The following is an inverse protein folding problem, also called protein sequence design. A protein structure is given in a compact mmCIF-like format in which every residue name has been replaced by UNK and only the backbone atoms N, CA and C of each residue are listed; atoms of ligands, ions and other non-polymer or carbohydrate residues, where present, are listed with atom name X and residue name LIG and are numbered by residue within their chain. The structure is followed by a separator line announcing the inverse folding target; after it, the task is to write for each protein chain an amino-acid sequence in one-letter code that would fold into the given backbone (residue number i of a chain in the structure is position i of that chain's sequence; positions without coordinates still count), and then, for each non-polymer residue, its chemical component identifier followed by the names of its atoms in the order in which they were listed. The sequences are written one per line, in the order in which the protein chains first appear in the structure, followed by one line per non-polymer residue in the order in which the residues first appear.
data_IF_726300056259
#
_entry.id   IF_726300056259
#
_cell.length_a   1.000
_cell.length_b   1.000
_cell.length_c   1.000
_cell.angle_alpha   90.00
_cell.angle_beta   90.00
_cell.angle_gamma   90.00
#
_symmetry.space_group_name_H-M   'P 1'
#
loop_
_entity.id
_entity.type
_entity.pdbx_description
1 polymer ?
#
# COMPACT_ATOMS: atom_id res chain seq x y z
N UNK A 1 9.19 19.10 11.58
CA UNK A 1 9.28 17.68 11.72
C UNK A 1 10.53 17.34 11.26
N UNK A 2 11.14 16.19 12.40
CA UNK A 2 12.71 15.99 11.97
C UNK A 2 11.83 14.77 11.08
N UNK A 3 12.12 14.18 10.11
CA UNK A 3 12.15 13.35 9.23
C UNK A 3 12.96 12.35 9.38
N UNK A 4 12.52 11.28 10.33
CA UNK A 4 13.65 9.78 10.35
C UNK A 4 14.61 10.33 9.01
N UNK A 5 15.27 9.53 8.67
CA UNK A 5 16.16 8.98 7.67
C UNK A 5 15.67 7.76 6.92
N UNK A 6 15.16 7.44 5.56
CA UNK A 6 14.57 6.82 5.15
C UNK A 6 15.47 5.61 4.55
N UNK A 7 15.77 4.92 4.17
CA UNK A 7 16.64 3.64 3.62
C UNK A 7 16.99 4.46 2.18
N UNK A 8 16.18 5.28 1.10
CA UNK A 8 16.98 5.78 -0.18
C UNK A 8 17.58 6.85 0.25
N UNK A 9 17.49 7.80 1.29
CA UNK A 9 17.75 9.19 2.12
C UNK A 9 16.77 10.14 0.95
N UNK A 10 15.68 9.69 0.56
CA UNK A 10 15.08 10.60 -0.39
C UNK A 10 14.07 10.93 1.04
N UNK A 11 13.18 12.03 0.59
CA UNK A 11 11.88 12.47 1.49
C UNK A 11 11.06 11.60 1.81
N UNK A 12 10.25 11.33 2.78
CA UNK A 12 9.10 10.53 3.24
C UNK A 12 8.23 10.09 2.45
N UNK A 13 7.85 11.03 2.29
CA UNK A 13 6.37 10.92 1.04
C UNK A 13 7.12 10.51 -0.40
N UNK A 14 8.49 10.60 -0.75
CA UNK A 14 8.59 10.43 -2.14
C UNK A 14 8.63 8.65 -1.83
N UNK A 15 9.67 8.43 -0.68
CA UNK A 15 9.64 7.14 -0.50
C UNK A 15 8.10 6.42 -0.31
N UNK A 16 7.27 6.87 -0.24
CA UNK A 16 6.20 6.23 0.17
C UNK A 16 5.22 6.18 -1.08
N UNK A 17 5.42 7.08 -2.23
CA UNK A 17 4.95 7.21 -3.09
C UNK A 17 5.42 5.73 -4.05
N UNK A 18 7.07 5.58 -4.00
CA UNK A 18 7.76 4.42 -4.64
C UNK A 18 7.29 3.25 -4.10
N UNK A 19 6.72 2.98 -2.67
CA UNK A 19 5.86 2.13 -2.55
C UNK A 19 4.78 1.41 -3.64
N UNK A 20 4.17 2.35 -3.88
CA UNK A 20 2.47 2.00 -4.57
C UNK A 20 3.55 1.98 -6.60
N UNK A 21 5.03 2.59 -6.77
CA UNK A 21 4.97 2.86 -8.03
C UNK A 21 4.99 1.66 -8.98
N UNK A 22 5.28 0.96 -8.72
CA UNK A 22 4.84 -0.54 -8.69
C UNK A 22 4.16 -1.80 -8.41
N UNK A 23 2.97 -1.37 -8.07
CA UNK A 23 1.87 -1.90 -7.45
C UNK A 23 2.26 -2.79 -5.92
N UNK A 24 2.35 -3.97 -5.96
CA UNK A 24 2.82 -4.55 -5.05
C UNK A 24 3.89 -4.78 -4.67
N UNK A 25 4.67 -4.88 -6.05
CA UNK A 25 5.69 -5.90 -6.10
C UNK A 25 6.91 -4.44 -5.68
N UNK A 26 6.45 -3.50 -5.51
CA UNK A 26 7.69 -2.33 -5.26
C UNK A 26 7.69 -2.31 -3.24
N UNK A 27 6.27 -2.84 -3.18
CA UNK A 27 5.46 -2.71 -1.78
C UNK A 27 6.51 -3.77 -0.88
N UNK A 28 6.34 -4.66 -2.01
CA UNK A 28 7.34 -5.87 -1.31
C UNK A 28 8.51 -5.73 -1.01
N UNK A 29 9.29 -4.90 -2.25
CA UNK A 29 10.88 -4.21 -2.38
C UNK A 29 11.21 -3.49 -0.95
N UNK A 30 10.25 -2.39 -0.46
CA UNK A 30 10.30 -1.60 0.31
C UNK A 30 10.35 -2.04 1.48
N UNK A 31 9.73 -2.91 2.19
CA UNK A 31 10.11 -3.77 3.83
C UNK A 31 10.86 -4.50 3.48
N UNK A 32 11.85 -5.03 2.18
CA UNK A 32 12.96 -5.41 2.24
C UNK A 32 13.93 -3.94 3.17
N UNK A 33 13.91 -3.24 2.45
CA UNK A 33 14.86 -2.49 2.14
C UNK A 33 14.72 -1.26 3.61
N UNK A 34 13.46 -0.73 3.78
CA UNK A 34 13.23 -0.02 4.80
C UNK A 34 12.85 -0.15 5.88
N UNK A 35 13.64 -0.30 7.08
CA UNK A 35 13.87 -0.60 8.36
C UNK A 35 13.12 0.18 9.39
N UNK A 36 13.78 1.22 9.38
CA UNK A 36 13.31 2.20 10.40
C UNK A 36 12.25 3.21 10.52
N UNK A 37 11.89 3.42 8.81
CA UNK A 37 10.66 4.91 8.94
C UNK A 37 9.80 4.06 9.07
N UNK A 38 8.89 3.94 9.80
CA UNK A 38 7.40 3.72 10.02
C UNK A 38 6.18 4.47 8.66
N UNK A 39 6.54 5.33 8.38
CA UNK A 39 5.57 5.71 7.31
C UNK A 39 5.80 5.52 6.22
N UNK A 40 6.49 5.07 5.49
CA UNK A 40 6.84 4.32 4.65
C UNK A 40 6.90 2.49 4.65
N UNK A 41 6.87 2.27 5.43
CA UNK A 41 6.83 0.62 5.63
C UNK A 41 5.51 0.12 5.74
N UNK A 42 4.22 1.48 6.78
CA UNK A 42 3.04 1.21 6.20
C UNK A 42 2.75 1.32 4.58
N UNK A 43 2.88 2.48 3.97
CA UNK A 43 2.50 2.29 2.85
C UNK A 43 2.91 1.15 2.36
N UNK A 44 4.41 0.78 2.35
CA UNK A 44 4.78 -0.49 1.75
C UNK A 44 3.76 -2.11 1.62
N UNK A 45 3.49 -1.90 3.43
CA UNK A 45 2.88 -3.28 3.69
C UNK A 45 1.68 -3.03 3.02
N UNK A 46 1.04 -1.95 3.16
CA UNK A 46 -0.53 -1.43 2.53
C UNK A 46 -0.95 -1.59 1.03
N UNK A 47 0.56 -1.34 0.48
CA UNK A 47 0.65 -1.59 -0.97
C UNK A 47 0.59 -2.99 -1.35
N UNK A 48 1.22 -3.92 -0.69
CA UNK A 48 1.63 -4.90 -0.83
C UNK A 48 0.42 -5.70 -0.39
N UNK A 49 -0.60 -5.93 0.69
CA UNK A 49 -1.45 -6.24 0.88
C UNK A 49 -2.76 -5.89 0.03
N UNK A 50 -2.83 -4.54 -0.21
CA UNK A 50 -4.27 -4.07 -1.09
C UNK A 50 -3.87 -4.94 -2.98
N UNK A 51 -2.89 -4.92 -3.05
CA UNK A 51 -2.75 -4.92 -4.69
C UNK A 51 -2.06 -6.23 -5.04
N UNK A 52 -1.96 -7.15 -3.52
CA UNK A 52 -1.86 -8.51 -4.37
C UNK A 52 -3.06 -8.92 -4.25
N UNK A 53 -3.89 -9.21 -2.96
CA UNK A 53 -4.95 -9.75 -2.68
C UNK A 53 -5.97 -9.45 -3.64
N UNK A 54 -5.77 -7.77 -4.41
CA UNK A 54 -6.58 -7.60 -5.74
C UNK A 54 -5.81 -8.58 -7.09
N UNK A 55 -4.59 -8.42 -7.43
CA UNK A 55 -3.95 -9.48 -8.51
C UNK A 55 -4.81 -10.74 -8.43
N UNK A 56 -4.62 -11.48 -7.41
CA UNK A 56 -5.13 -13.10 -6.56
C UNK A 56 -6.40 -13.11 -7.01
N UNK A 57 -7.20 -11.88 -6.53
CA UNK A 57 -9.13 -12.11 -6.81
C UNK A 57 -9.60 -11.81 -8.45
N UNK A 58 -8.99 -10.68 -8.82
CA UNK A 58 -9.24 -10.64 -9.93
C UNK A 58 -8.33 -11.93 -11.34
N UNK A 59 -7.42 -12.41 -10.84
CA UNK A 59 -7.15 -13.80 -11.50
C UNK A 59 -8.01 -15.42 -11.37
N UNK A 60 -8.71 -15.50 -9.92
CA UNK A 60 -9.21 -16.59 -9.82
C UNK A 60 -10.56 -16.09 -10.46
N UNK A 61 -11.55 -15.27 -10.43
CA UNK A 61 -12.30 -14.68 -11.09
C UNK A 61 -12.76 -14.85 -12.73
N UNK A 62 -11.44 -14.79 -13.50
CA UNK A 62 -11.03 -14.80 -14.63
C UNK A 62 -11.27 -16.58 -15.58
N UNK A 63 -11.31 -17.04 -14.51
CA UNK A 63 -11.88 -18.58 -14.52
C UNK A 63 -13.33 -18.69 -15.00
N UNK A 64 -14.01 -17.84 -15.13
CA UNK A 64 -15.48 -17.85 -15.43
C UNK A 64 -15.82 -17.39 -16.72
N UNK A 65 -15.93 -18.36 -18.10
CA UNK A 65 -15.99 -16.96 -19.07
C UNK A 65 -16.74 -16.13 -19.53
N UNK A 66 -16.61 -14.88 -20.04
CA UNK A 66 -17.40 -13.74 -20.25
C UNK A 66 -17.87 -13.17 -18.95
N UNK A 67 -18.36 -13.47 -17.98
CA UNK A 67 -18.35 -12.57 -16.38
C UNK A 67 -17.24 -12.51 -15.85
N UNK A 68 -16.36 -13.63 -15.61
CA UNK A 68 -15.19 -13.28 -15.24
C UNK A 68 -14.58 -12.21 -15.49
N UNK A 69 -14.67 -12.13 -16.78
CA UNK A 69 -13.95 -10.50 -17.79
C UNK A 69 -14.74 -9.25 -17.38
N UNK A 70 -15.65 -9.48 -17.34
CA UNK A 70 -16.54 -8.16 -17.00
C UNK A 70 -16.37 -7.82 -15.69
N UNK A 71 -16.68 -8.57 -14.57
CA UNK A 71 -15.96 -8.62 -13.38
C UNK A 71 -15.05 -8.20 -12.96
N UNK A 72 -13.78 -8.97 -13.47
CA UNK A 72 -12.12 -8.41 -13.50
C UNK A 72 -12.19 -7.12 -13.42
N UNK A 73 -13.07 -6.73 -14.84
CA UNK A 73 -12.33 -5.64 -15.55
C UNK A 73 -12.88 -4.53 -14.59
N UNK A 74 -13.85 -4.75 -13.85
CA UNK A 74 -14.31 -3.65 -13.14
C UNK A 74 -13.95 -3.35 -11.37
N UNK A 75 -13.11 -4.47 -11.73
CA UNK A 75 -12.29 -4.63 -9.98
C UNK A 75 -10.87 -4.19 -10.68
N UNK A 76 -10.27 -4.27 -11.88
CA UNK A 76 -9.06 -3.26 -12.19
C UNK A 76 -9.67 -2.19 -12.66
N UNK A 77 -10.33 -1.46 -12.82
CA UNK A 77 -11.27 -0.01 -12.71
C UNK A 77 -10.88 0.53 -11.74
N UNK A 78 -11.76 0.08 -10.53
CA UNK A 78 -11.92 0.50 -9.18
C UNK A 78 -10.08 0.31 -8.81
N UNK A 79 -9.49 -0.71 -8.53
CA UNK A 79 -8.09 -0.54 -8.48
C UNK A 79 -7.43 0.20 -8.77
N UNK A 80 -7.37 0.71 -10.03
CA UNK A 80 -6.50 1.86 -10.75
C UNK A 80 -7.01 3.25 -10.27
N UNK A 81 -8.29 2.97 -9.63
CA UNK A 81 -8.70 4.77 -9.15
C UNK A 81 -8.12 4.93 -7.47
N UNK A 82 -8.34 3.80 -6.79
CA UNK A 82 -7.68 3.64 -5.48
C UNK A 82 -6.16 3.85 -5.79
N UNK A 83 -5.35 3.33 -6.50
CA UNK A 83 -3.77 3.26 -6.43
C UNK A 83 -3.30 4.52 -6.66
N UNK A 84 -4.53 4.92 -7.77
CA UNK A 84 -4.06 7.09 -7.47
C UNK A 84 -3.84 7.71 -6.56
N UNK A 85 -5.42 7.80 -5.84
CA UNK A 85 -6.06 7.99 -4.69
C UNK A 85 -4.86 7.60 -3.16
N UNK A 86 -4.64 6.22 -3.63
CA UNK A 86 -2.98 6.41 -1.97
C UNK A 86 -1.65 6.62 -2.94
N UNK A 87 -1.12 6.54 -4.00
CA UNK A 87 -0.43 7.22 -4.19
C UNK A 87 -0.68 9.01 -4.05
N UNK A 88 -1.70 10.00 -4.15
CA UNK A 88 -1.88 11.17 -3.91
C UNK A 88 -1.55 11.64 -2.30
N UNK A 89 -2.20 10.60 -1.62
CA UNK A 89 -2.37 10.09 -0.24
C UNK A 89 -1.04 10.53 0.56
N UNK A 90 -0.51 9.55 -0.30
CA UNK A 90 1.48 8.94 0.77
C UNK A 90 1.90 10.32 0.27
N UNK A 91 1.71 11.13 -1.33
CA UNK A 91 2.64 12.53 -1.73
C UNK A 91 2.56 13.40 -0.94
N UNK A 92 1.25 13.57 0.20
CA UNK A 92 1.08 14.71 0.67
C UNK A 92 1.45 14.08 2.11
N UNK A 93 1.84 12.90 2.70
CA UNK A 93 2.40 12.70 3.79
C UNK A 93 1.42 12.24 4.67
N UNK A 94 0.42 12.11 3.20
CA UNK A 94 -0.98 11.10 5.07
C UNK A 94 -1.06 9.42 4.74
N UNK A 95 -0.86 8.89 5.89
CA UNK A 95 -1.49 7.72 6.52
C UNK A 95 -3.16 7.43 6.04
N UNK A 96 -3.66 7.28 4.84
CA UNK A 96 -5.01 6.97 4.07
C UNK A 96 -4.85 5.61 4.56
N UNK A 97 -5.40 4.97 5.65
CA UNK A 97 -5.84 3.77 6.23
C UNK A 97 -6.76 3.34 5.56
N UNK A 98 -6.86 2.20 4.69
CA UNK A 98 -8.29 1.80 4.35
C UNK A 98 -8.90 0.71 5.07
N UNK A 99 -9.92 0.42 4.94
CA UNK A 99 -11.07 -0.15 5.79
C UNK A 99 -10.48 -1.51 5.59
N UNK A 100 -10.46 -1.77 6.88
CA UNK A 100 -9.36 -3.64 7.44
C UNK A 100 -8.11 -3.50 7.11
N UNK A 101 -8.00 -3.36 5.86
CA UNK A 101 -6.14 -3.51 4.90
C UNK A 101 -5.11 -2.55 6.04
N UNK A 102 -6.10 -1.31 6.53
CA UNK A 102 -4.86 0.00 6.75
C UNK A 102 -4.33 -0.88 8.13
N UNK A 103 -5.67 -1.32 9.24
CA UNK A 103 -5.27 -1.66 10.26
C UNK A 103 -4.19 -3.40 10.23
N UNK A 104 -4.36 -4.14 9.10
CA UNK A 104 -3.59 -5.24 9.09
C UNK A 104 -2.46 -4.86 8.69
N UNK A 105 -2.26 -3.99 7.84
CA UNK A 105 -1.29 -3.53 7.21
C UNK A 105 0.37 -2.43 8.26
N UNK A 106 -0.61 -1.93 9.66
CA UNK A 106 0.13 -1.19 10.50
C UNK A 106 0.50 -2.72 11.48
N UNK A 107 -0.54 -3.36 11.68
CA UNK A 107 -0.34 -4.83 13.04
C UNK A 107 0.54 -5.42 12.39
N UNK A 108 0.90 -5.91 11.06
CA UNK A 108 2.19 -6.36 10.46
C UNK A 108 2.86 -5.74 10.40
N UNK A 109 3.27 -4.72 10.44
CA UNK A 109 4.79 -3.65 10.72
C UNK A 109 4.49 -2.90 11.80
N UNK A 110 3.95 -3.21 13.16
CA UNK A 110 4.65 -2.47 13.97
C UNK A 110 3.84 -3.05 15.58
N UNK A 111 2.99 -3.50 15.33
CA UNK A 111 2.70 -4.50 16.58
C UNK A 111 2.22 -3.67 17.84
N UNK A 112 1.39 -2.24 17.16
CA UNK A 112 0.80 -1.48 18.17
C UNK A 112 0.66 -0.30 17.05
N UNK A 113 -0.83 0.45 17.32
CA UNK A 113 -1.45 1.59 16.66
C UNK A 113 0.05 2.77 16.28
N UNK A 114 -0.55 3.88 15.46
CA UNK A 114 0.13 4.69 15.27
C UNK A 114 -0.56 6.29 16.24
N UNK A 115 -1.68 5.56 16.55
CA UNK A 115 -2.49 6.32 17.86
C UNK A 115 -2.24 6.17 18.84
N UNK A 116 -1.42 4.90 19.51
CA UNK A 116 -0.51 4.75 20.70
C UNK A 116 0.84 5.50 20.71
N UNK A 117 1.57 5.66 19.74
CA UNK A 117 2.49 6.19 19.94
C UNK A 117 2.71 7.58 19.69
N UNK A 118 1.53 8.45 19.54
CA UNK A 118 1.55 9.91 19.43
C UNK A 118 1.00 10.15 20.56
N UNK A 119 0.25 9.35 21.54
CA UNK A 119 0.06 10.15 22.57
C UNK A 119 1.11 9.80 24.19
#
# INVERSE_FOLDING_TARGET
MYHKKTSLGLDENIESILTYAGIWVTGLIFLFIEKENNHVRFHAMQSLITFFSLFIASSLILVIPVIGVMISSLITFIGTVLWFLLMYKAYNGEIFKLPFIGNLAEELTFGESFEEKNK
#
